data_IF_915444322417
#
_entry.id   IF_915444322417
#
_cell.length_a   1.000
_cell.length_b   1.000
_cell.length_c   1.000
_cell.angle_alpha   90.00
_cell.angle_beta   90.00
_cell.angle_gamma   90.00
#
_symmetry.space_group_name_H-M   'P 1'
#
loop_
_entity.id
_entity.type
_entity.pdbx_description
1 polymer ?
#
# COMPACT_ATOMS: atom_id res chain seq x y z
N UNK A 1 -4.49 22.14 13.74
CA UNK A 1 -4.55 20.86 14.54
C UNK A 1 -3.03 19.94 14.60
N UNK A 2 -2.87 19.76 16.66
CA UNK A 2 -1.61 19.11 16.55
C UNK A 2 -1.71 17.65 15.93
N UNK A 3 -0.24 17.49 15.75
CA UNK A 3 -0.40 15.86 14.78
C UNK A 3 0.66 15.65 15.80
N UNK A 4 0.52 14.30 16.08
CA UNK A 4 1.58 13.20 16.68
C UNK A 4 2.27 12.32 16.13
N UNK A 5 3.45 12.39 16.24
CA UNK A 5 4.52 11.14 15.22
C UNK A 5 4.33 9.87 16.48
N UNK A 6 4.31 9.01 15.95
CA UNK A 6 4.94 7.50 16.72
C UNK A 6 5.51 7.08 16.30
N UNK A 7 6.34 6.46 16.52
CA UNK A 7 7.82 5.61 15.81
C UNK A 7 7.05 4.11 16.40
N UNK A 8 6.93 3.29 16.03
CA UNK A 8 6.72 1.60 16.08
C UNK A 8 7.37 0.73 15.62
N UNK A 9 7.08 -0.78 15.51
CA UNK A 9 7.29 -1.76 15.01
C UNK A 9 6.58 -2.63 14.75
N UNK A 10 6.17 -3.43 13.77
CA UNK A 10 5.47 -4.27 13.41
C UNK A 10 5.34 -5.50 13.25
N UNK A 11 5.36 -6.48 13.95
CA UNK A 11 6.03 -7.82 14.11
C UNK A 11 4.96 -8.77 12.60
N UNK A 12 5.95 -9.34 12.70
CA UNK A 12 5.73 -10.00 11.11
C UNK A 12 6.15 -11.26 10.93
N UNK A 13 5.70 -11.96 10.42
CA UNK A 13 5.73 -13.68 10.01
C UNK A 13 7.49 -14.12 10.56
N UNK A 14 7.95 -15.20 11.51
CA UNK A 14 9.07 -15.17 11.45
C UNK A 14 9.90 -14.39 12.92
N UNK A 15 9.09 -13.46 13.60
CA UNK A 15 9.56 -13.32 14.83
C UNK A 15 10.37 -11.75 14.47
N UNK A 16 10.09 -11.16 13.08
CA UNK A 16 11.47 -10.15 12.74
C UNK A 16 10.02 -9.31 12.75
N UNK A 17 11.02 -7.88 13.50
CA UNK A 17 10.00 -6.24 13.36
C UNK A 17 10.66 -5.57 12.08
N UNK A 18 9.81 -4.78 11.79
CA UNK A 18 9.31 -4.03 10.31
C UNK A 18 9.56 -2.23 10.91
N UNK A 19 10.22 -1.58 10.77
CA UNK A 19 10.17 -0.16 11.55
C UNK A 19 8.76 0.36 10.47
N UNK A 20 7.96 1.44 11.36
CA UNK A 20 6.36 2.17 10.88
C UNK A 20 6.41 3.48 11.58
N UNK A 21 5.89 4.23 11.28
CA UNK A 21 5.58 5.87 11.58
C UNK A 21 4.28 5.96 11.59
N UNK A 22 3.59 6.24 12.51
CA UNK A 22 2.16 6.11 12.93
C UNK A 22 2.34 7.94 12.63
N UNK A 23 1.48 9.19 12.00
CA UNK A 23 1.41 10.33 11.96
C UNK A 23 0.03 10.30 11.61
N UNK A 24 -1.11 11.08 13.10
CA UNK A 24 -1.91 11.39 13.87
C UNK A 24 -2.60 12.22 14.08
N UNK A 25 -3.93 13.25 13.61
CA UNK A 25 -4.50 14.11 14.66
C UNK A 25 -4.88 13.20 16.03
N UNK A 26 -5.34 14.27 16.81
CA UNK A 26 -5.95 13.78 18.50
C UNK A 26 -7.43 13.17 18.26
N UNK A 27 -7.93 13.06 16.74
CA UNK A 27 -9.15 12.92 17.05
C UNK A 27 -9.65 11.70 16.04
N UNK A 28 -10.82 11.07 15.72
CA UNK A 28 -11.03 9.98 15.27
C UNK A 28 -11.28 9.95 14.33
N UNK A 29 -10.69 9.16 13.14
CA UNK A 29 -10.66 9.64 11.10
C UNK A 29 -10.15 8.32 10.58
N UNK A 30 -10.65 9.14 9.35
CA UNK A 30 -10.08 7.73 8.37
C UNK A 30 -8.27 7.28 8.37
N UNK A 31 -8.32 5.95 8.29
CA UNK A 31 -6.75 5.37 8.16
C UNK A 31 -6.04 5.78 6.60
N UNK A 32 -4.71 6.36 6.57
CA UNK A 32 -4.03 5.94 5.53
C UNK A 32 -3.02 5.11 6.11
N UNK A 33 -2.94 4.09 4.61
CA UNK A 33 -1.38 3.34 4.55
C UNK A 33 -0.79 4.01 3.69
N UNK A 34 0.41 3.90 3.70
CA UNK A 34 1.62 4.16 2.41
C UNK A 34 2.50 2.71 2.53
N UNK A 35 2.36 2.39 1.21
CA UNK A 35 3.20 1.54 0.49
C UNK A 35 4.27 1.86 -0.36
N UNK A 36 5.77 1.87 0.05
CA UNK A 36 6.74 2.65 -1.02
C UNK A 36 6.75 1.12 -1.65
N UNK A 37 7.42 1.85 -2.90
CA UNK A 37 7.97 0.86 -4.13
C UNK A 37 9.20 0.06 -3.49
N UNK A 38 9.99 -0.75 -4.48
CA UNK A 38 11.17 -1.73 -4.65
C UNK A 38 12.32 -0.64 -4.23
N UNK A 39 13.50 -1.30 -3.38
CA UNK A 39 14.22 -0.15 -2.88
C UNK A 39 13.79 1.15 -2.50
N UNK A 40 12.93 1.41 -2.19
CA UNK A 40 12.24 2.38 -1.19
C UNK A 40 12.38 2.56 -0.03
N UNK A 41 11.89 3.16 0.78
CA UNK A 41 11.65 3.43 1.99
C UNK A 41 10.55 4.17 2.81
N UNK A 42 10.33 3.88 3.85
CA UNK A 42 8.73 4.58 4.76
C UNK A 42 9.22 6.45 4.52
N UNK A 43 10.44 6.89 5.13
CA UNK A 43 11.13 8.18 4.46
C UNK A 43 10.51 8.98 3.34
N UNK A 44 10.06 8.20 2.38
CA UNK A 44 9.87 9.17 1.22
C UNK A 44 7.87 9.24 1.28
N UNK A 45 8.05 9.13 2.33
CA UNK A 45 6.08 9.21 2.56
C UNK A 45 5.64 10.56 3.60
N UNK A 46 6.79 9.84 4.56
CA UNK A 46 6.89 11.08 6.16
C UNK A 46 6.16 12.37 5.63
N UNK A 47 7.07 13.21 4.60
CA UNK A 47 6.05 14.97 4.32
C UNK A 47 4.94 14.54 4.04
N UNK A 48 4.37 14.05 3.03
CA UNK A 48 2.99 13.65 2.56
C UNK A 48 1.68 12.73 3.64
N UNK A 49 2.61 11.93 4.64
CA UNK A 49 1.90 11.85 5.92
C UNK A 49 1.65 12.67 6.73
N UNK A 50 2.75 13.62 6.94
CA UNK A 50 2.43 14.65 7.95
C UNK A 50 0.95 16.08 7.22
N UNK A 51 1.18 16.31 5.67
CA UNK A 51 0.58 17.46 5.27
C UNK A 51 -1.31 16.44 4.82
N UNK A 52 -1.00 15.23 5.17
CA UNK A 52 -2.39 14.53 5.03
C UNK A 52 -2.74 14.46 6.57
N UNK A 53 -2.20 14.66 7.34
CA UNK A 53 -2.34 14.08 9.21
C UNK A 53 -2.96 15.60 9.23
N UNK A 54 -2.26 16.62 8.54
CA UNK A 54 -3.21 17.72 9.06
C UNK A 54 -4.53 17.88 8.26
N UNK A 55 -4.74 17.21 7.24
CA UNK A 55 -6.44 16.93 6.83
C UNK A 55 -7.33 16.04 8.09
N UNK A 56 -6.75 15.50 8.88
CA UNK A 56 -7.47 15.07 9.32
C UNK A 56 -7.42 13.69 9.42
N UNK A 57 -6.14 12.98 8.99
CA UNK A 57 -6.51 11.21 8.76
C UNK A 57 -5.43 11.01 9.28
N UNK A 58 -5.06 9.58 9.99
CA UNK A 58 -4.67 8.77 10.66
C UNK A 58 -3.74 8.42 9.69
N UNK A 59 -1.92 8.54 9.70
CA UNK A 59 -1.35 8.32 8.12
C UNK A 59 -0.13 7.04 8.97
N UNK A 60 0.05 5.83 8.30
CA UNK A 60 0.71 5.08 8.80
C UNK A 60 1.72 4.56 7.72
N UNK A 61 3.24 5.20 7.88
CA UNK A 61 4.20 4.56 6.90
C UNK A 61 5.20 3.49 7.34
N UNK A 62 5.24 2.59 6.63
CA UNK A 62 6.25 1.72 7.18
C UNK A 62 7.74 1.11 6.07
N UNK A 63 8.39 0.01 6.68
CA UNK A 63 9.98 -0.21 5.25
C UNK A 63 8.90 -1.78 5.40
N UNK A 64 9.25 -2.07 4.01
CA UNK A 64 8.81 -3.82 3.83
C UNK A 64 10.24 -4.26 3.85
N UNK A 65 10.12 -5.41 4.41
CA UNK A 65 11.19 -6.35 4.93
C UNK A 65 12.17 -6.52 3.50
N UNK A 66 13.41 -6.60 3.63
CA UNK A 66 14.29 -6.65 3.14
C UNK A 66 14.99 -5.14 2.66
N UNK A 67 14.16 -3.77 3.31
CA UNK A 67 14.65 -2.87 3.07
C UNK A 67 14.84 -2.26 4.33
N UNK A 68 15.47 -0.48 3.92
CA UNK A 68 15.87 0.00 5.12
C UNK A 68 16.75 -0.68 6.29
N UNK A 69 16.38 -0.72 7.41
CA UNK A 69 16.73 -1.78 8.53
C UNK A 69 16.92 -3.24 8.41
N UNK A 70 15.97 -3.67 7.53
CA UNK A 70 16.07 -5.34 7.23
C UNK A 70 16.79 -4.88 6.11
N UNK A 71 17.94 -4.24 5.43
CA UNK A 71 18.25 -4.49 4.09
C UNK A 71 18.91 -5.67 3.73
N UNK A 72 19.91 -6.47 5.02
CA UNK A 72 20.35 -7.48 4.82
C UNK A 72 19.41 -8.76 4.15
N UNK A 73 18.40 -8.55 4.03
CA UNK A 73 17.55 -9.81 3.63
C UNK A 73 16.81 -9.37 2.02
N UNK A 74 17.18 -8.64 1.85
CA UNK A 74 17.03 -7.68 0.23
C UNK A 74 17.03 -8.60 -0.70
N UNK A 75 18.02 -9.77 -0.91
CA UNK A 75 18.36 -10.35 -1.88
C UNK A 75 17.34 -11.83 -1.65
N UNK A 76 16.81 -12.10 -0.22
CA UNK A 76 15.88 -12.97 -0.40
C UNK A 76 14.77 -13.29 0.11
N UNK A 77 14.00 -11.56 0.34
CA UNK A 77 12.50 -11.67 0.68
C UNK A 77 11.66 -11.96 -0.34
N UNK A 78 11.04 -12.54 -0.27
CA UNK A 78 9.60 -12.96 -1.36
C UNK A 78 8.34 -11.87 -1.19
N UNK A 79 7.62 -11.99 -2.18
CA UNK A 79 6.31 -11.36 -2.16
C UNK A 79 5.52 -11.83 -1.36
N UNK A 80 5.51 -12.82 -0.93
CA UNK A 80 4.90 -13.86 0.57
C UNK A 80 5.35 -12.76 2.14
N UNK A 81 6.20 -12.91 1.86
CA UNK A 81 6.76 -11.91 3.03
C UNK A 81 6.68 -10.19 3.19
N UNK A 82 6.28 -9.84 1.91
CA UNK A 82 6.09 -8.21 1.78
C UNK A 82 4.65 -8.34 1.66
N UNK A 83 4.31 -9.26 1.36
CA UNK A 83 2.40 -9.19 1.52
C UNK A 83 2.25 -9.26 2.89
N UNK A 84 2.77 -10.10 3.97
CA UNK A 84 2.85 -10.27 5.15
C UNK A 84 3.03 -9.08 5.85
N UNK A 85 3.95 -8.39 5.53
CA UNK A 85 4.56 -7.04 6.41
C UNK A 85 3.22 -6.11 5.65
N UNK A 86 2.70 -6.18 4.63
CA UNK A 86 1.77 -5.05 4.10
C UNK A 86 0.63 -5.39 5.03
N UNK A 87 0.09 -6.57 5.29
CA UNK A 87 -0.96 -7.11 6.17
C UNK A 87 -0.70 -6.53 7.61
N UNK A 88 0.72 -6.87 7.89
CA UNK A 88 0.57 -6.22 9.64
C UNK A 88 0.74 -4.87 9.63
N UNK A 89 1.16 -4.08 8.55
CA UNK A 89 1.11 -2.64 9.06
C UNK A 89 -0.54 -2.08 8.54
N UNK A 90 -1.45 -2.87 7.55
CA UNK A 90 -3.17 -2.89 7.65
C UNK A 90 -3.11 -2.93 8.70
N UNK A 91 -2.87 -4.09 9.75
CA UNK A 91 -3.78 -4.75 10.68
C UNK A 91 -3.06 -3.62 12.38
N UNK A 92 -1.83 -2.92 12.70
CA UNK A 92 -1.51 -1.99 13.06
C UNK A 92 -2.30 -0.76 12.74
N UNK A 93 -2.55 -0.47 11.46
CA UNK A 93 -3.01 1.29 11.66
C UNK A 93 -4.53 0.43 11.88
N UNK A 94 -5.45 -0.24 11.48
CA UNK A 94 -6.89 -0.25 12.32
C UNK A 94 -6.98 -0.62 13.43
N UNK A 95 -6.19 -1.34 14.24
CA UNK A 95 -6.10 -1.13 15.25
C UNK A 95 -5.86 0.02 16.32
N UNK A 96 -5.46 1.08 15.66
CA UNK A 96 -5.00 2.03 16.19
C UNK A 96 -6.32 2.84 16.45
N UNK A 97 -6.97 3.31 17.87
CA UNK A 97 -8.17 3.80 18.76
C UNK A 97 -8.93 4.98 18.28
N UNK A 98 -8.16 5.78 17.48
CA UNK A 98 -8.63 7.05 16.17
C UNK A 98 -8.85 6.55 14.99
N UNK A 99 -8.76 5.14 14.35
CA UNK A 99 -8.75 5.00 13.28
C UNK A 99 -10.18 4.54 13.18
N UNK A 100 -10.85 4.56 12.07
CA UNK A 100 -11.72 4.24 11.74
C UNK A 100 -11.85 3.13 10.54
N UNK A 101 -12.10 2.06 11.26
CA UNK A 101 -11.86 0.38 10.17
C UNK A 101 -12.88 0.05 8.97
N UNK A 102 -14.16 1.11 8.90
CA UNK A 102 -14.56 1.27 8.00
C UNK A 102 -14.36 2.42 6.54
N UNK A 103 -13.16 3.46 6.75
CA UNK A 103 -12.83 4.79 6.27
C UNK A 103 -11.33 4.64 6.23
N UNK A 104 -10.80 2.95 5.27
CA UNK A 104 -9.35 2.78 4.76
C UNK A 104 -8.74 2.80 3.84
N UNK A 105 -7.76 3.79 3.40
CA UNK A 105 -7.15 4.28 2.60
C UNK A 105 -5.87 3.42 2.32
N UNK A 106 -5.58 3.16 1.33
CA UNK A 106 -4.12 2.28 1.21
C UNK A 106 -3.55 3.24 -0.61
N UNK A 107 -2.41 3.76 0.13
CA UNK A 107 -1.14 4.03 -0.92
C UNK A 107 -0.09 3.46 -1.62
N UNK A 108 -0.35 2.93 -2.78
CA UNK A 108 0.95 2.38 -3.07
C UNK A 108 1.61 2.78 -4.28
N UNK A 109 2.81 2.62 -4.33
CA UNK A 109 3.54 3.20 -5.74
C UNK A 109 4.57 1.73 -5.62
N UNK A 110 4.59 1.64 -7.50
CA UNK A 110 5.60 0.68 -8.11
C UNK A 110 5.10 -0.87 -7.35
N UNK A 111 6.05 -1.33 -7.03
CA UNK A 111 6.10 -2.50 -6.31
C UNK A 111 4.68 -2.69 -5.10
N UNK A 112 5.05 -1.76 -4.34
CA UNK A 112 3.82 -1.08 -3.07
C UNK A 112 2.72 -1.33 -3.59
N UNK A 113 2.20 -0.63 -5.21
CA UNK A 113 1.57 -0.57 -5.66
C UNK A 113 0.64 -2.07 -5.81
N UNK A 114 1.61 -2.61 -6.51
CA UNK A 114 1.18 -4.11 -6.66
C UNK A 114 0.47 -4.89 -5.70
N UNK A 115 1.25 -4.88 -4.61
CA UNK A 115 0.93 -5.51 -3.06
C UNK A 115 -0.23 -4.49 -2.59
N UNK A 116 -0.27 -3.34 -2.97
CA UNK A 116 -1.63 -2.57 -1.96
C UNK A 116 -3.11 -3.53 -2.75
N UNK A 117 -3.04 -3.33 -4.29
CA UNK A 117 -3.74 -4.01 -5.02
C UNK A 117 -4.25 -5.38 -4.57
N UNK A 118 -3.28 -6.35 -4.30
CA UNK A 118 -4.05 -7.64 -3.51
C UNK A 118 -4.36 -7.41 -2.42
N UNK A 119 -3.83 -6.70 -1.31
CA UNK A 119 -4.68 -6.78 -0.42
C UNK A 119 -5.92 -6.12 -0.03
N UNK A 120 -6.43 -5.56 -1.37
CA UNK A 120 -7.75 -5.35 -1.15
C UNK A 120 -8.98 -6.25 -1.10
N UNK A 121 -8.32 -7.85 -1.87
CA UNK A 121 -8.51 -8.91 -1.54
C UNK A 121 -8.62 -9.41 -0.37
N UNK A 122 -7.65 -9.18 0.23
CA UNK A 122 -7.61 -10.13 1.59
C UNK A 122 -8.18 -8.96 3.09
N UNK A 123 -8.17 -7.63 2.81
CA UNK A 123 -8.51 -6.90 3.84
C UNK A 123 -9.73 -5.96 3.59
N UNK A 124 -10.35 -5.09 3.92
CA UNK A 124 -11.25 -4.48 3.47
C UNK A 124 -10.63 -2.97 3.25
N UNK A 125 -10.65 -1.95 1.87
CA UNK A 125 -10.53 -1.13 1.99
C UNK A 125 -11.17 -0.07 1.12
N UNK A 126 -11.56 1.18 1.70
CA UNK A 126 -12.62 1.67 1.03
C UNK A 126 -11.77 2.75 -0.43
N UNK A 127 -10.53 3.28 -0.08
CA UNK A 127 -9.74 3.83 -1.25
C UNK A 127 -8.38 2.78 -1.38
N UNK A 128 -7.99 3.42 -2.55
CA UNK A 128 -7.06 2.63 -3.21
C UNK A 128 -6.25 3.60 -4.44
N UNK A 129 -5.42 4.42 -3.63
CA UNK A 129 -4.70 5.18 -4.64
C UNK A 129 -2.96 4.32 -5.09
N UNK A 130 -3.11 3.84 -6.61
CA UNK A 130 -1.99 3.63 -6.91
C UNK A 130 -1.09 4.40 -7.87
N UNK A 131 0.07 4.82 -7.75
CA UNK A 131 1.14 5.53 -8.32
C UNK A 131 2.12 4.14 -9.40
N UNK A 132 1.39 4.26 -10.74
CA UNK A 132 2.59 3.56 -11.62
C UNK A 132 2.90 1.59 -10.80
N UNK A 133 1.56 1.16 -10.58
CA UNK A 133 1.99 -0.15 -10.09
C UNK A 133 2.98 -1.10 -10.85
N UNK A 134 3.72 -1.95 -10.49
CA UNK A 134 4.48 -2.78 -11.03
C UNK A 134 3.13 -4.31 -11.43
N UNK A 135 3.71 -4.69 -12.35
CA UNK A 135 2.73 -6.33 -12.44
C UNK A 135 3.96 -7.69 -12.39
N UNK A 136 3.28 -8.67 -11.77
CA UNK A 136 4.36 -9.83 -11.88
C UNK A 136 2.81 -10.80 -11.89
N UNK A 137 3.79 -11.99 -13.03
CA UNK A 137 2.85 -13.34 -12.62
C UNK A 137 2.80 -13.79 -12.09
N UNK A 138 1.67 -14.83 -11.78
CA UNK A 138 0.82 -15.21 -10.59
C UNK A 138 1.25 -16.03 -9.90
N UNK A 139 2.94 -16.72 -10.44
CA UNK A 139 3.99 -18.06 -9.87
C UNK A 139 4.85 -17.20 -9.15
N UNK A 140 5.21 -18.23 -8.46
CA UNK A 140 6.66 -17.87 -7.59
C UNK A 140 6.56 -16.47 -6.34
N UNK A 141 5.22 -16.80 -5.43
CA UNK A 141 5.47 -16.73 -4.49
C UNK A 141 6.53 -16.33 -3.64
N UNK A 142 6.49 -17.62 -3.55
CA UNK A 142 8.37 -17.83 -2.75
C UNK A 142 9.30 -17.86 -3.16
N UNK A 143 9.55 -16.95 -3.94
CA UNK A 143 10.65 -17.07 -4.99
C UNK A 143 11.38 -15.53 -4.66
N UNK A 144 12.59 -15.65 -4.23
CA UNK A 144 13.00 -14.26 -3.89
C UNK A 144 12.80 -13.01 -5.10
N UNK A 145 12.17 -11.76 -4.51
CA UNK A 145 11.37 -11.09 -5.00
C UNK A 145 12.81 -10.39 -6.08
N UNK A 146 13.62 -10.38 -6.28
CA UNK A 146 15.25 -9.91 -7.13
C UNK A 146 14.90 -10.92 -8.15
N UNK A 147 14.31 -12.21 -8.20
CA UNK A 147 14.48 -13.14 -9.38
C UNK A 147 13.24 -12.83 -10.31
N UNK A 148 12.34 -12.41 -9.69
CA UNK A 148 11.18 -12.45 -10.39
C UNK A 148 11.05 -11.38 -11.55
N UNK A 149 10.61 -11.85 -12.36
CA UNK A 149 10.45 -11.12 -14.02
C UNK A 149 8.96 -10.09 -13.68
N UNK A 150 9.30 -9.07 -14.08
CA UNK A 150 8.04 -7.94 -14.57
C UNK A 150 6.90 -8.27 -15.36
N UNK A 151 5.70 -8.29 -14.86
CA UNK A 151 4.29 -8.60 -16.18
C UNK A 151 4.70 -7.44 -16.60
N UNK A 152 4.41 -7.72 -18.01
CA UNK A 152 4.61 -6.76 -19.45
C UNK A 152 3.02 -7.09 -19.96
N UNK A 153 2.14 -7.67 -19.72
CA UNK A 153 1.06 -8.24 -20.51
C UNK A 153 0.25 -6.73 -20.04
N UNK A 154 -0.53 -6.05 -20.65
CA UNK A 154 -1.62 -5.16 -20.17
C UNK A 154 -3.06 -5.99 -19.82
N UNK A 155 -3.30 -7.22 -19.93
CA UNK A 155 -4.29 -7.63 -20.10
C UNK A 155 -4.18 -8.29 -18.75
N UNK A 156 -3.34 -9.04 -17.98
CA UNK A 156 -2.70 -9.53 -16.88
C UNK A 156 -3.00 -8.14 -15.92
N UNK A 157 -2.19 -7.29 -16.31
CA UNK A 157 -2.68 -5.66 -15.62
C UNK A 157 -4.24 -5.46 -15.07
N UNK A 158 -4.89 -5.53 -15.97
CA UNK A 158 -6.30 -5.11 -16.38
C UNK A 158 -7.10 -6.02 -15.46
N UNK A 159 -6.57 -7.43 -15.22
CA UNK A 159 -7.67 -8.25 -14.48
C UNK A 159 -7.12 -8.03 -12.67
N UNK A 160 -5.93 -8.37 -12.69
CA UNK A 160 -5.49 -7.40 -11.32
C UNK A 160 -6.40 -6.06 -11.10
N UNK A 161 -6.26 -5.36 -11.79
CA UNK A 161 -7.24 -3.87 -11.21
C UNK A 161 -8.35 -4.04 -11.05
N UNK A 162 -9.08 -5.65 -12.02
CA UNK A 162 -11.25 -5.77 -11.79
C UNK A 162 -10.87 -5.96 -10.83
N UNK A 163 -10.07 -7.15 -10.41
CA UNK A 163 -10.08 -7.98 -8.84
C UNK A 163 -10.29 -6.82 -7.60
N UNK A 164 -9.25 -6.38 -7.78
CA UNK A 164 -8.96 -5.33 -6.66
C UNK A 164 -10.43 -4.21 -6.41
N UNK A 165 -11.11 -3.23 -7.80
CA UNK A 165 -12.47 -2.70 -7.67
C UNK A 165 -13.50 -4.05 -7.22
N UNK A 166 -13.62 -5.39 -7.61
CA UNK A 166 -14.49 -6.31 -7.54
C UNK A 166 -14.30 -6.48 -5.91
N UNK A 167 -13.60 -6.19 -4.96
CA UNK A 167 -13.61 -5.90 -3.52
C UNK A 167 -13.70 -4.80 -3.40
N UNK A 168 -14.28 -4.16 -3.68
CA UNK A 168 -15.12 -2.78 -3.46
C UNK A 168 -14.17 -1.64 -3.01
N UNK A 169 -12.95 -1.89 -3.27
CA UNK A 169 -12.00 -0.53 -3.24
C UNK A 169 -12.29 0.41 -4.39
N UNK A 170 -12.17 1.61 -4.42
CA UNK A 170 -12.10 2.30 -5.09
C UNK A 170 -10.84 3.13 -5.82
N UNK A 171 -10.23 2.70 -6.82
CA UNK A 171 -8.97 2.88 -7.31
C UNK A 171 -9.20 4.48 -8.38
N UNK A 172 -7.80 4.77 -7.15
CA UNK A 172 -7.36 6.23 -8.05
C UNK A 172 -5.95 5.68 -8.32
N UNK A 173 -5.21 6.16 -10.03
CA UNK A 173 -4.37 6.18 -10.22
C UNK A 173 -3.87 7.14 -10.71
N UNK A 174 -2.74 7.91 -10.36
CA UNK A 174 -1.97 9.03 -10.88
C UNK A 174 -0.60 8.85 -11.67
N UNK A 175 -0.92 8.55 -13.03
CA UNK A 175 0.37 8.70 -14.00
C UNK A 175 0.91 6.68 -14.33
N UNK A 176 0.92 6.10 -15.40
CA UNK A 176 1.65 5.16 -15.89
C UNK A 176 2.73 5.80 -16.47
N UNK A 177 3.88 5.14 -16.09
CA UNK A 177 5.02 5.04 -17.19
C UNK A 177 4.66 4.43 -18.67
N UNK A 178 4.38 5.70 -19.47
CA UNK A 178 4.04 4.78 -20.99
C UNK A 178 3.00 5.06 -21.26
N UNK A 179 2.58 5.50 -22.16
CA UNK A 179 0.91 5.71 -23.19
C UNK A 179 0.08 4.83 -22.59
N UNK A 180 -0.31 5.20 -21.31
CA UNK A 180 -1.37 4.57 -21.08
C UNK A 180 -2.55 5.68 -20.64
N UNK A 181 -3.01 6.60 -21.44
CA UNK A 181 -3.87 7.31 -20.98
C UNK A 181 -5.06 6.93 -20.26
N UNK A 182 -5.40 7.33 -18.68
CA UNK A 182 -6.53 7.11 -17.46
C UNK A 182 -6.59 6.01 -17.53
N UNK A 183 -6.92 5.66 -16.57
CA UNK A 183 -7.62 4.31 -15.51
C UNK A 183 -8.97 4.63 -15.40
N UNK A 184 -10.29 4.42 -15.81
CA UNK A 184 -11.40 4.62 -15.10
C UNK A 184 -11.91 3.66 -14.06
N UNK A 185 -11.76 4.72 -13.06
CA UNK A 185 -12.43 3.64 -11.60
C UNK A 185 -13.77 3.74 -11.26
N UNK A 186 -14.45 2.89 -10.96
CA UNK A 186 -16.20 2.85 -10.46
C UNK A 186 -16.00 2.38 -9.18
N UNK A 187 -16.64 3.44 -8.30
CA UNK A 187 -16.73 2.68 -6.67
C UNK A 187 -18.33 2.17 -6.68
N UNK A 188 -18.27 1.42 -6.04
CA UNK A 188 -19.60 0.69 -5.82
C UNK A 188 -20.84 1.39 -5.25
N UNK A 189 -21.14 2.63 -5.57
CA UNK A 189 -21.83 3.78 -5.07
C UNK A 189 -22.61 4.63 -6.29
N UNK A 190 -21.88 4.18 -7.74
CA UNK A 190 -22.22 4.30 -9.22
C UNK A 190 -21.63 5.64 -9.72
N UNK A 191 -20.56 6.51 -8.41
CA UNK A 191 -19.54 7.77 -8.81
C UNK A 191 -18.18 7.41 -10.04
N UNK A 192 -18.67 7.70 -10.79
CA UNK A 192 -17.27 7.24 -11.91
C UNK A 192 -16.04 8.46 -11.70
N UNK A 193 -14.84 8.24 -11.11
CA UNK A 193 -13.90 9.04 -11.26
C UNK A 193 -13.32 8.91 -12.57
N UNK A 194 -12.98 10.03 -13.80
CA UNK A 194 -12.24 10.23 -14.67
C UNK A 194 -10.98 10.68 -14.68
N UNK A 195 -9.60 9.62 -14.66
CA UNK A 195 -8.50 11.03 -14.63
C UNK A 195 -8.10 10.80 -15.77
N UNK A 196 -7.70 11.82 -15.99
CA UNK A 196 -6.94 11.87 -17.37
C UNK A 196 -5.32 12.29 -16.96
#
# INVERSE_FOLDING_TARGET
MAIREKRTAIQVAGGAEISATIVAPETLLPGILFVHGWGGSQDRYLARAREIAELGCVCLTFDLSGHAGTRPRFETVTRENNLQDLMAAYDLLVSQPNVDPAQIAVVGSSYGGYLAAILTSLRPVEWLALRVPALYVDSGWEMPKLQLRKEQNLEAYRQTVVHALENRALLACSQFAGDVQGLLVQGTNGDSVVMQ
#
